data_IF_083854641146
#
_entry.id   IF_083854641146
#
_cell.length_a   1.000
_cell.length_b   1.000
_cell.length_c   1.000
_cell.angle_alpha   90.00
_cell.angle_beta   90.00
_cell.angle_gamma   90.00
#
_symmetry.space_group_name_H-M   'P 1'
#
loop_
_entity.id
_entity.type
_entity.pdbx_description
1 polymer ?
#
# COMPACT_ATOMS: atom_id res chain seq x y z
N UNK A 1 -5.88 6.28 -4.71
CA UNK A 1 -6.79 5.13 -3.95
C UNK A 1 -7.78 5.07 -2.74
N UNK A 2 -8.58 5.62 -2.89
CA UNK A 2 -9.83 6.30 -1.70
C UNK A 2 -9.74 5.17 -0.31
N UNK A 3 -9.38 5.37 0.46
CA UNK A 3 -9.79 4.93 2.06
C UNK A 3 -10.35 5.50 2.90
N UNK A 4 -10.92 5.07 3.65
CA UNK A 4 -11.94 5.76 4.94
C UNK A 4 -10.68 6.15 6.00
N UNK A 5 -9.34 5.38 6.31
CA UNK A 5 -8.80 5.21 7.47
C UNK A 5 -7.49 5.36 6.72
N UNK A 6 -6.93 6.85 6.38
CA UNK A 6 -5.56 6.88 5.73
C UNK A 6 -4.49 7.15 6.61
N UNK A 7 -5.24 7.22 7.79
CA UNK A 7 -3.62 7.89 9.07
C UNK A 7 -3.27 7.02 9.80
N UNK A 8 -4.15 5.70 10.17
CA UNK A 8 -3.21 4.82 10.74
C UNK A 8 -2.96 3.11 10.38
N UNK A 9 -4.22 3.44 9.90
CA UNK A 9 -4.59 1.69 8.97
C UNK A 9 -4.04 1.40 7.92
N UNK A 10 -4.13 2.08 6.60
CA UNK A 10 -4.01 2.16 5.71
C UNK A 10 -2.47 2.45 5.36
N UNK A 11 -2.33 3.40 5.62
CA UNK A 11 -0.48 3.88 5.44
C UNK A 11 0.28 2.46 6.13
N UNK A 12 0.08 2.20 7.49
CA UNK A 12 1.03 0.91 8.50
C UNK A 12 0.62 -0.08 7.72
N UNK A 13 -0.38 -0.35 6.73
CA UNK A 13 -0.48 -1.70 5.69
C UNK A 13 0.35 -1.93 4.73
N UNK A 14 0.17 -0.43 3.98
CA UNK A 14 0.84 -0.33 2.86
C UNK A 14 2.84 -0.28 3.46
N UNK A 15 3.10 0.12 4.45
CA UNK A 15 4.63 0.23 4.92
C UNK A 15 4.83 -0.67 5.55
N UNK A 16 4.11 -1.59 6.52
CA UNK A 16 4.41 -2.37 7.49
C UNK A 16 4.27 -3.85 6.96
N UNK A 17 3.00 -3.85 6.02
CA UNK A 17 2.99 -4.99 5.83
C UNK A 17 3.31 -5.96 3.99
N UNK A 18 2.80 -4.48 3.34
CA UNK A 18 3.46 -4.87 1.95
C UNK A 18 4.71 -4.04 2.04
N UNK A 19 5.60 -3.35 2.32
CA UNK A 19 6.81 -2.60 2.81
C UNK A 19 7.07 -1.82 1.62
N UNK A 20 6.12 -1.42 0.98
CA UNK A 20 6.24 0.34 0.48
C UNK A 20 6.88 1.77 1.64
N UNK A 21 7.44 1.96 0.96
CA UNK A 21 8.18 3.38 1.33
C UNK A 21 7.35 4.35 1.31
N UNK A 22 6.70 5.11 2.60
CA UNK A 22 6.35 6.86 2.51
C UNK A 22 7.13 7.54 1.94
N UNK A 23 6.65 8.26 1.30
CA UNK A 23 7.42 9.43 0.51
C UNK A 23 7.44 10.57 1.71
N UNK A 24 6.00 11.35 1.77
CA UNK A 24 5.42 12.44 2.42
C UNK A 24 3.89 12.21 2.74
N UNK A 25 3.19 13.03 3.91
CA UNK A 25 2.14 13.07 3.78
C UNK A 25 1.73 14.19 3.33
N UNK A 26 0.76 15.26 3.07
CA UNK A 26 0.35 16.22 2.63
C UNK A 26 -1.71 16.11 3.00
N UNK A 27 -1.76 16.81 4.21
CA UNK A 27 -2.98 16.75 4.39
C UNK A 27 -3.90 15.24 4.74
N UNK A 28 -4.97 14.88 4.12
CA UNK A 28 -5.54 13.57 3.87
C UNK A 28 -4.92 12.36 2.94
N UNK A 29 -3.90 13.27 2.48
CA UNK A 29 -3.28 12.62 1.14
C UNK A 29 -1.97 12.07 1.50
N UNK A 30 -1.85 10.99 1.52
CA UNK A 30 -0.25 9.67 1.49
C UNK A 30 0.21 9.22 0.86
N UNK A 31 1.57 9.72 0.11
CA UNK A 31 2.38 8.86 -1.15
C UNK A 31 3.11 8.05 -0.58
N UNK A 32 3.46 6.59 -1.49
CA UNK A 32 3.90 5.73 -1.36
C UNK A 32 4.64 5.72 -2.72
N UNK A 33 5.91 5.14 -2.34
CA UNK A 33 6.75 4.77 -3.84
C UNK A 33 6.75 2.93 -3.63
N UNK A 34 6.89 2.70 -4.90
CA UNK A 34 6.45 1.25 -5.62
C UNK A 34 7.45 0.90 -6.07
N UNK A 35 8.51 1.04 -6.57
CA UNK A 35 9.59 1.02 -7.27
C UNK A 35 9.63 1.99 -8.01
N UNK A 36 9.66 2.77 -7.75
CA UNK A 36 9.62 4.59 -8.96
C UNK A 36 8.31 4.57 -9.47
N UNK A 37 6.86 3.74 -9.19
CA UNK A 37 5.88 4.32 -9.31
C UNK A 37 5.34 4.72 -7.88
N UNK A 38 4.61 5.97 -8.40
CA UNK A 38 4.05 6.47 -6.97
C UNK A 38 2.57 6.40 -6.66
N UNK A 39 1.85 6.15 -5.77
CA UNK A 39 0.89 5.67 -5.73
C UNK A 39 0.16 7.07 -4.32
N UNK A 40 -0.50 7.01 -4.84
CA UNK A 40 -1.88 7.79 -4.09
C UNK A 40 -2.65 7.15 -2.93
N UNK A 41 -2.75 7.71 -1.95
CA UNK A 41 -4.10 7.04 -1.21
C UNK A 41 -4.27 8.64 -0.71
N UNK A 42 -5.86 8.75 -0.58
CA UNK A 42 -6.86 9.87 -0.63
C UNK A 42 -8.23 9.52 0.41
N UNK A 43 -7.98 9.53 1.39
CA UNK A 43 -9.21 10.06 2.37
C UNK A 43 -10.57 10.00 1.81
N UNK A 44 -11.38 9.45 2.32
CA UNK A 44 -12.81 9.93 1.97
C UNK A 44 -13.83 9.18 3.01
N UNK A 45 -14.71 9.88 3.15
CA UNK A 45 -15.55 9.23 3.94
C UNK A 45 -16.51 8.50 3.67
N UNK A 46 -16.93 7.45 2.52
CA UNK A 46 -17.13 6.63 2.06
C UNK A 46 -16.46 5.82 0.95
N UNK A 47 -16.31 4.54 0.70
CA UNK A 47 -15.66 3.94 -0.41
C UNK A 47 -17.06 3.10 -1.11
N UNK A 48 -17.57 4.19 -1.80
CA UNK A 48 -18.76 3.46 -2.90
C UNK A 48 -18.28 2.81 -3.65
N UNK A 49 -18.97 1.36 -3.93
CA UNK A 49 -18.32 0.91 -5.08
C UNK A 49 -17.31 -0.45 -5.14
N UNK A 50 -16.90 -0.72 -6.55
CA UNK A 50 -15.82 -1.86 -6.61
C UNK A 50 -14.47 -0.91 -5.71
N UNK A 51 -14.03 -1.41 -4.88
CA UNK A 51 -12.75 -1.03 -3.94
C UNK A 51 -11.69 -1.15 -5.15
N UNK A 52 -10.83 0.08 -4.73
CA UNK A 52 -10.01 0.06 -6.39
C UNK A 52 -9.25 -0.64 -6.30
N UNK A 53 -9.16 -1.09 -7.78
CA UNK A 53 -7.84 -2.22 -8.30
C UNK A 53 -6.95 -1.51 -9.01
N UNK A 54 -6.03 -1.41 -8.49
CA UNK A 54 -4.58 -0.67 -9.91
C UNK A 54 -3.53 -2.32 -10.32
N UNK A 55 -3.58 -2.40 -11.43
CA UNK A 55 -2.90 -3.16 -11.74
C UNK A 55 -1.18 -2.57 -12.63
N UNK A 56 -0.36 -3.28 -11.82
CA UNK A 56 1.22 -2.75 -12.30
C UNK A 56 1.71 -4.01 -12.49
N UNK A 57 2.17 -3.65 -13.45
CA UNK A 57 3.83 -4.64 -13.84
C UNK A 57 4.82 -4.37 -13.21
N UNK A 58 5.37 -5.50 -12.88
CA UNK A 58 6.47 -6.28 -12.28
C UNK A 58 7.50 -6.90 -13.25
N UNK A 59 8.89 -6.97 -12.82
CA UNK A 59 10.13 -8.24 -13.45
C UNK A 59 9.57 -9.41 -13.33
N UNK A 60 9.22 -9.45 -12.41
CA UNK A 60 8.62 -11.17 -11.83
C UNK A 60 7.57 -11.07 -10.68
N UNK A 61 6.18 -11.75 -11.19
CA UNK A 61 5.44 -12.04 -9.88
C UNK A 61 5.70 -13.01 -9.15
N UNK A 62 6.32 -14.09 -10.15
CA UNK A 62 6.59 -15.33 -8.44
C UNK A 62 7.39 -14.74 -7.69
N UNK A 63 8.47 -14.33 -7.83
CA UNK A 63 9.59 -13.37 -6.96
C UNK A 63 8.78 -12.24 -5.97
N UNK A 64 8.07 -11.52 -6.46
CA UNK A 64 7.11 -10.60 -5.72
C UNK A 64 6.19 -11.16 -4.57
N UNK A 65 5.19 -12.37 -4.93
CA UNK A 65 4.77 -13.44 -4.18
C UNK A 65 5.54 -13.96 -3.25
N UNK A 66 6.93 -14.62 -3.36
CA UNK A 66 7.50 -14.82 -2.10
C UNK A 66 7.94 -13.87 -1.15
N UNK A 67 8.57 -12.66 -1.79
CA UNK A 67 8.65 -11.28 -0.39
C UNK A 67 7.77 -11.41 0.08
N UNK A 68 6.72 -10.87 -0.43
CA UNK A 68 5.06 -10.44 0.22
C UNK A 68 5.18 -11.65 1.60
N UNK A 69 5.07 -13.09 1.09
CA UNK A 69 5.09 -14.57 1.97
C UNK A 69 6.07 -14.45 2.70
N UNK A 70 7.28 -13.76 2.36
CA UNK A 70 8.48 -13.89 3.91
C UNK A 70 8.13 -12.82 4.76
N UNK A 71 8.08 -11.46 4.03
CA UNK A 71 7.68 -10.58 5.36
C UNK A 71 6.57 -10.93 6.41
N UNK A 72 5.79 -11.60 6.35
CA UNK A 72 4.75 -12.41 7.12
C UNK A 72 5.16 -12.94 8.13
N UNK A 73 6.66 -14.30 7.93
CA UNK A 73 7.04 -15.09 8.55
C UNK A 73 7.75 -14.16 10.11
N UNK A 74 8.38 -12.94 9.56
CA UNK A 74 9.17 -12.90 10.31
C UNK A 74 8.55 -11.84 11.99
N UNK A 75 7.60 -11.79 11.48
CA UNK A 75 6.55 -11.01 12.72
C UNK A 75 6.01 -11.92 13.66
N UNK A 76 5.87 -12.99 13.64
CA UNK A 76 5.42 -14.19 14.66
C UNK A 76 6.69 -15.12 15.40
N UNK A 77 7.75 -14.71 15.53
CA UNK A 77 8.63 -14.99 16.25
C UNK A 77 9.56 -14.27 17.09
#
# INVERSE_FOLDING_TARGET
>A
MPVTDVDDRSEAFCENVIGLRKLFRFGDLTFLDCAGVRLLLDKTAEVSGSSGCIYLRCADIHAAGMMLGSARRIRES
#
